data_IF_287364349025
#
_entry.id   IF_287364349025
#
_cell.length_a   1.000
_cell.length_b   1.000
_cell.length_c   1.000
_cell.angle_alpha   90.00
_cell.angle_beta   90.00
_cell.angle_gamma   90.00
#
_symmetry.space_group_name_H-M   'P 1'
#
loop_
_entity.id
_entity.type
_entity.pdbx_description
1 polymer ?
#
# COMPACT_ATOMS: atom_id res chain seq x y z
N UNK A 1 -11.37 13.09 -6.16
CA UNK A 1 -11.72 12.21 -5.85
C UNK A 1 -12.59 11.45 -7.09
N UNK A 2 -12.39 11.03 -8.12
CA UNK A 2 -13.22 10.88 -9.55
C UNK A 2 -14.25 10.51 -9.10
N UNK A 3 -15.69 10.50 -10.07
CA UNK A 3 -16.59 10.12 -9.49
C UNK A 3 -16.88 8.93 -10.95
N UNK A 4 -16.32 7.69 -10.20
CA UNK A 4 -16.17 6.13 -11.26
C UNK A 4 -17.37 5.56 -11.24
N UNK A 5 -18.45 5.78 -10.90
CA UNK A 5 -19.56 5.16 -10.51
C UNK A 5 -20.46 5.08 -11.90
N UNK A 6 -20.38 5.92 -12.54
CA UNK A 6 -21.07 6.14 -14.22
C UNK A 6 -20.19 5.63 -15.50
N UNK A 7 -19.20 4.20 -14.73
CA UNK A 7 -18.26 3.87 -15.45
C UNK A 7 -18.63 1.91 -15.48
N UNK A 8 -19.36 1.87 -14.18
CA UNK A 8 -19.21 0.41 -13.78
C UNK A 8 -20.79 -0.09 -15.22
N UNK A 9 -20.37 -1.36 -15.42
CA UNK A 9 -21.25 -1.55 -16.54
C UNK A 9 -21.68 -3.09 -15.88
N UNK A 10 -23.07 -3.71 -15.71
CA UNK A 10 -22.78 -4.86 -15.66
C UNK A 10 -22.70 -6.23 -16.10
N UNK A 11 -21.66 -7.06 -15.50
CA UNK A 11 -21.34 -7.64 -16.41
C UNK A 11 -21.26 -9.22 -15.34
N UNK A 12 -21.13 -10.40 -16.17
CA UNK A 12 -20.83 -11.39 -15.29
C UNK A 12 -19.41 -11.85 -15.05
N UNK A 13 -19.18 -11.14 -13.87
CA UNK A 13 -17.50 -11.26 -13.77
C UNK A 13 -17.83 -12.68 -12.73
N UNK A 14 -17.19 -13.68 -12.93
CA UNK A 14 -16.88 -14.70 -12.25
C UNK A 14 -16.69 -14.36 -11.01
N UNK A 15 -16.19 -15.17 -9.61
CA UNK A 15 -16.45 -15.19 -8.22
C UNK A 15 -14.86 -15.09 -8.05
N UNK A 16 -14.19 -13.89 -7.45
CA UNK A 16 -12.86 -13.73 -7.26
C UNK A 16 -12.33 -14.80 -6.24
N UNK A 17 -11.58 -15.71 -6.44
CA UNK A 17 -10.77 -16.79 -5.10
C UNK A 17 -9.27 -16.35 -5.08
N UNK A 18 -9.27 -15.82 -3.41
CA UNK A 18 -8.24 -15.96 -3.19
C UNK A 18 -7.24 -17.08 -3.14
N UNK A 19 -5.93 -16.69 -3.71
CA UNK A 19 -4.98 -18.09 -3.97
C UNK A 19 -4.44 -17.85 -2.08
N UNK A 20 -3.38 -18.90 -1.86
CA UNK A 20 -2.80 -18.54 -0.41
C UNK A 20 -1.81 -17.47 -0.31
N UNK A 21 -1.58 -17.25 0.78
CA UNK A 21 -0.46 -16.00 0.53
C UNK A 21 0.82 -16.56 0.94
N UNK A 22 1.68 -16.40 0.17
CA UNK A 22 2.94 -16.92 0.49
C UNK A 22 4.30 -16.30 0.82
N UNK A 23 3.97 -14.51 0.28
CA UNK A 23 5.20 -13.47 1.08
C UNK A 23 3.76 -12.19 1.54
N UNK A 24 4.65 -11.91 3.00
CA UNK A 24 3.68 -10.62 3.45
C UNK A 24 5.32 -9.68 3.55
N UNK A 25 5.18 -8.86 3.23
CA UNK A 25 5.95 -7.53 3.42
C UNK A 25 5.60 -6.29 4.23
N UNK A 26 6.12 -6.36 5.26
CA UNK A 26 5.68 -5.16 5.95
C UNK A 26 6.53 -4.06 6.18
N UNK A 27 5.89 -2.60 5.80
CA UNK A 27 7.09 -1.54 6.19
C UNK A 27 6.79 -1.37 7.44
N UNK A 28 8.13 -1.23 8.47
CA UNK A 28 8.29 -1.38 9.85
C UNK A 28 8.22 0.49 10.03
N UNK A 29 8.21 1.46 8.97
CA UNK A 29 8.34 2.51 9.13
C UNK A 29 8.51 3.14 8.09
N UNK A 30 8.22 4.59 8.13
CA UNK A 30 8.90 5.70 6.85
C UNK A 30 9.65 6.39 6.79
N UNK A 31 10.71 6.41 8.42
CA UNK A 31 11.56 6.68 8.98
C UNK A 31 13.03 6.27 7.43
N UNK A 32 13.50 6.98 7.09
CA UNK A 32 14.89 6.94 5.85
C UNK A 32 15.65 7.77 6.02
N UNK A 33 16.88 7.27 5.92
CA UNK A 33 18.13 8.32 5.86
C UNK A 33 18.10 9.50 4.09
N UNK A 34 16.95 9.28 3.11
CA UNK A 34 17.01 9.61 2.14
C UNK A 34 15.65 10.14 1.58
N UNK A 35 15.12 10.80 0.78
CA UNK A 35 14.10 11.71 0.29
C UNK A 35 14.53 11.28 -1.11
N UNK A 36 14.06 10.13 -1.53
CA UNK A 36 13.84 9.55 -3.18
C UNK A 36 12.99 10.42 -3.72
N UNK A 37 13.46 10.60 -5.09
CA UNK A 37 12.36 11.20 -5.95
C UNK A 37 11.05 10.21 -6.33
N UNK A 38 11.26 8.67 -6.34
CA UNK A 38 10.81 7.83 -6.95
C UNK A 38 10.30 6.97 -5.71
N UNK A 39 10.04 7.60 -4.68
CA UNK A 39 10.21 6.57 -3.55
C UNK A 39 8.07 6.86 -3.44
N UNK A 40 7.56 5.62 -3.60
CA UNK A 40 6.56 5.58 -3.70
C UNK A 40 5.57 5.57 -2.48
N UNK A 41 6.26 5.24 -1.19
CA UNK A 41 6.13 5.46 -0.06
C UNK A 41 5.73 6.71 1.26
N UNK A 42 7.07 7.75 0.73
CA UNK A 42 7.26 9.24 0.99
C UNK A 42 8.33 8.94 2.21
N UNK A 43 8.82 7.69 2.53
CA UNK A 43 10.03 7.66 3.19
C UNK A 43 11.18 8.56 3.46
N UNK A 44 11.41 9.53 4.16
CA UNK A 44 12.23 10.00 4.32
C UNK A 44 13.21 10.84 5.95
N UNK A 45 14.01 11.69 6.04
CA UNK A 45 14.48 11.79 7.22
C UNK A 45 13.71 12.74 8.45
N UNK A 46 12.89 13.12 7.86
CA UNK A 46 11.55 14.07 9.16
C UNK A 46 10.96 13.30 9.16
N UNK A 47 10.45 11.92 8.90
CA UNK A 47 9.34 11.02 9.25
C UNK A 47 9.28 10.36 10.11
N UNK A 48 8.02 10.63 11.46
CA UNK A 48 8.62 9.75 12.72
C UNK A 48 8.08 8.09 13.07
N UNK A 49 6.42 8.22 11.84
CA UNK A 49 6.03 6.91 11.92
C UNK A 49 7.23 5.71 11.36
N UNK A 50 7.71 4.88 12.95
CA UNK A 50 8.20 3.67 13.11
C UNK A 50 7.25 2.33 14.11
N UNK A 51 7.58 1.38 13.68
CA UNK A 51 6.78 0.34 14.58
C UNK A 51 7.95 0.34 15.63
N UNK A 52 6.88 0.27 17.17
CA UNK A 52 7.68 -0.41 18.30
C UNK A 52 8.24 -1.86 17.82
N UNK A 53 9.44 -2.29 18.70
CA UNK A 53 9.50 -3.88 18.90
C UNK A 53 8.73 -4.66 19.25
N UNK A 54 7.39 -4.49 20.26
CA UNK A 54 6.65 -5.10 21.08
C UNK A 54 5.59 -5.29 20.57
N UNK A 55 5.39 -4.67 19.15
CA UNK A 55 4.29 -4.70 17.80
C UNK A 55 4.89 -6.00 17.21
#
# INVERSE_FOLDING_TARGET
MHAMLHRLQPTDFPPLRRDTVNTLQVNLGYLCNQSCLHCHVNAGPNRTEIMSRET
#
